data_IF_456646261526
#
_entry.id   IF_456646261526
#
_cell.length_a   1.000
_cell.length_b   1.000
_cell.length_c   1.000
_cell.angle_alpha   90.00
_cell.angle_beta   90.00
_cell.angle_gamma   90.00
#
_symmetry.space_group_name_H-M   'P 1'
#
loop_
_entity.id
_entity.type
_entity.pdbx_description
1 polymer ?
#
# COMPACT_ATOMS: atom_id res chain seq x y z
N UNK A 1 -4.21 -8.28 -25.18
CA UNK A 1 -4.71 -9.29 -24.50
C UNK A 1 -4.17 -8.45 -22.71
N UNK A 2 -5.90 -7.87 -22.29
CA UNK A 2 -5.55 -8.13 -20.98
C UNK A 2 -5.03 -9.21 -19.38
N UNK A 3 -4.21 -9.04 -19.19
CA UNK A 3 -3.45 -9.63 -18.13
C UNK A 3 -4.02 -9.61 -16.57
N UNK A 4 -5.00 -10.57 -16.30
CA UNK A 4 -5.33 -10.58 -14.79
C UNK A 4 -4.18 -9.90 -14.02
N UNK A 5 -5.18 -8.79 -13.10
CA UNK A 5 -4.69 -7.62 -12.46
C UNK A 5 -3.64 -6.44 -12.94
N UNK A 6 -3.97 -6.29 -14.18
CA UNK A 6 -3.40 -5.05 -15.20
C UNK A 6 -3.99 -3.62 -14.66
N UNK A 7 -5.40 -4.43 -14.39
CA UNK A 7 -6.61 -2.85 -13.79
C UNK A 7 -6.27 -2.78 -12.33
N UNK A 8 -5.08 -3.60 -11.65
CA UNK A 8 -4.58 -2.79 -10.29
C UNK A 8 -3.29 -2.47 -10.23
N UNK A 9 -2.76 -1.96 -11.39
CA UNK A 9 -1.38 -1.56 -10.82
C UNK A 9 -1.25 -0.30 -10.61
N UNK A 10 -1.84 0.74 -10.81
CA UNK A 10 -2.32 1.50 -10.06
C UNK A 10 -3.76 1.82 -8.59
N UNK A 11 -3.67 0.56 -8.44
CA UNK A 11 -4.63 0.41 -7.25
C UNK A 11 -3.87 1.07 -5.91
N UNK A 12 -4.51 1.44 -4.92
CA UNK A 12 -4.00 2.00 -3.85
C UNK A 12 -3.52 0.98 -2.83
N UNK A 13 -2.59 1.49 -2.04
CA UNK A 13 -1.66 0.69 -1.39
C UNK A 13 -2.38 1.01 0.11
N UNK A 14 -2.57 0.40 1.25
CA UNK A 14 -3.21 0.65 2.39
C UNK A 14 -2.21 -0.10 3.47
N UNK A 15 -1.25 0.45 3.98
CA UNK A 15 -0.63 -0.42 5.67
C UNK A 15 -1.11 0.29 6.48
N UNK A 16 -1.58 -0.51 7.72
CA UNK A 16 -2.19 0.44 9.63
C UNK A 16 -2.47 -0.85 9.88
N UNK A 17 -2.35 -0.29 11.61
CA UNK A 17 -2.66 -1.06 12.33
C UNK A 17 -3.77 -1.61 12.27
N UNK A 18 -4.54 -2.81 12.81
CA UNK A 18 -5.94 -3.36 13.33
C UNK A 18 -6.32 -2.14 13.70
N UNK A 19 -7.72 -1.68 13.19
CA UNK A 19 -8.88 -1.03 13.91
C UNK A 19 -10.10 -2.13 14.76
N UNK A 20 -9.76 -3.36 14.35
CA UNK A 20 -10.39 -4.49 14.94
C UNK A 20 -10.13 -4.42 16.72
N UNK A 21 -10.94 -4.38 17.67
CA UNK A 21 -11.03 -4.90 18.79
C UNK A 21 -10.58 -6.87 19.26
N UNK A 22 -10.97 -6.98 17.78
CA UNK A 22 -10.31 -8.54 17.63
C UNK A 22 -8.92 -9.34 17.60
N UNK A 23 -8.45 -7.85 17.10
CA UNK A 23 -7.51 -8.61 16.69
C UNK A 23 -6.36 -7.40 16.93
N UNK A 24 -6.37 -6.99 18.03
CA UNK A 24 -5.50 -5.62 18.44
C UNK A 24 -3.84 -5.92 18.20
N UNK A 25 -3.64 -6.77 18.10
CA UNK A 25 -2.00 -6.93 17.73
C UNK A 25 -1.45 -7.25 16.20
N UNK A 26 -2.31 -7.47 15.30
CA UNK A 26 -2.37 -7.37 14.12
C UNK A 26 -2.37 -5.77 12.83
N UNK A 27 -1.02 -6.17 12.04
CA UNK A 27 -1.47 -4.83 11.04
C UNK A 27 -1.30 -5.39 9.41
N UNK A 28 -2.05 -4.75 8.75
CA UNK A 28 -2.17 -5.48 7.33
C UNK A 28 -1.42 -4.38 6.06
N UNK A 29 -1.84 -5.16 5.15
CA UNK A 29 -1.33 -4.56 4.08
C UNK A 29 -2.58 -4.89 3.41
N UNK A 30 -3.60 -4.06 2.26
CA UNK A 30 -3.91 -3.80 1.36
C UNK A 30 -3.54 -3.66 -0.29
N UNK A 31 -3.20 -4.13 -0.95
CA UNK A 31 -3.20 -2.97 -2.20
C UNK A 31 -4.15 -4.37 -3.19
N UNK A 32 -4.68 -3.60 -3.90
CA UNK A 32 -5.92 -4.54 -5.08
C UNK A 32 -6.32 -5.61 -4.24
N UNK A 33 -6.64 -6.85 -5.03
CA UNK A 33 -6.84 -8.06 -4.34
C UNK A 33 -5.95 -8.84 -3.02
N UNK A 34 -4.69 -8.39 -3.18
CA UNK A 34 -3.74 -8.91 -1.72
C UNK A 34 -3.89 -8.06 -0.51
N UNK A 35 -4.12 -9.24 -0.10
CA UNK A 35 -4.57 -8.83 1.71
C UNK A 35 -3.26 -9.80 2.61
N UNK A 36 -2.99 -8.67 3.17
CA UNK A 36 -1.92 -9.48 4.51
C UNK A 36 -1.81 -8.63 5.49
N UNK A 37 -1.37 -9.66 6.39
CA UNK A 37 -1.09 -9.67 7.88
C UNK A 37 0.28 -9.58 8.31
N UNK A 38 0.24 -8.76 9.38
CA UNK A 38 1.40 -9.50 10.25
C UNK A 38 1.34 -9.00 11.42
N UNK A 39 1.91 -9.34 12.70
CA UNK A 39 2.31 -9.19 14.07
C UNK A 39 2.30 -7.71 14.33
N UNK A 40 1.96 -6.90 15.16
CA UNK A 40 1.80 -5.26 15.22
C UNK A 40 3.09 -5.18 15.62
N UNK A 41 3.71 -5.42 16.36
CA UNK A 41 5.15 -5.13 17.33
C UNK A 41 6.47 -5.39 15.88
N UNK A 42 5.79 -6.24 15.02
CA UNK A 42 7.01 -6.43 13.68
C UNK A 42 6.76 -5.26 12.74
N UNK A 43 5.51 -4.49 12.18
CA UNK A 43 4.81 -4.27 11.69
C UNK A 43 6.05 -1.92 12.27
N UNK A 44 5.29 -2.10 13.99
CA UNK A 44 5.78 -1.13 14.68
C UNK A 44 7.44 -0.66 14.11
N UNK A 45 8.17 -2.00 14.21
CA UNK A 45 9.61 -1.83 13.79
C UNK A 45 10.01 -1.39 12.74
N UNK A 46 9.37 -1.02 11.89
CA UNK A 46 9.95 -0.49 10.11
C UNK A 46 9.96 0.99 10.41
N UNK A 47 9.16 1.76 11.60
CA UNK A 47 8.75 2.97 11.08
C UNK A 47 9.28 3.98 12.39
N UNK A 48 10.27 2.85 13.33
CA UNK A 48 11.36 3.59 14.25
C UNK A 48 10.97 5.33 14.77
N UNK A 49 9.97 5.35 14.92
CA UNK A 49 9.34 6.93 14.91
C UNK A 49 8.31 7.11 15.94
N UNK A 50 8.72 7.82 17.12
CA UNK A 50 7.95 8.21 18.41
C UNK A 50 6.96 8.78 18.16
N UNK A 51 6.12 8.78 17.19
CA UNK A 51 5.11 10.25 17.24
C UNK A 51 3.08 8.84 16.87
N UNK A 52 2.70 9.94 17.42
CA UNK A 52 1.45 8.97 17.69
C UNK A 52 0.60 8.50 16.22
N UNK A 53 1.38 9.07 15.18
CA UNK A 53 0.52 8.83 13.51
C UNK A 53 1.47 7.90 13.06
N UNK A 54 2.51 7.48 13.06
CA UNK A 54 3.27 6.97 12.72
C UNK A 54 3.05 5.58 11.89
N UNK A 55 2.09 4.86 12.22
CA UNK A 55 2.01 3.66 12.41
C UNK A 55 0.80 4.07 10.76
N UNK A 56 -0.11 4.32 11.23
CA UNK A 56 -1.02 5.08 10.04
C UNK A 56 -0.76 5.94 8.93
N UNK A 57 0.92 5.92 8.76
CA UNK A 57 0.71 7.52 7.97
C UNK A 57 0.66 6.68 6.27
N UNK A 58 0.60 5.23 5.92
CA UNK A 58 -0.06 4.82 5.12
C UNK A 58 -1.48 4.42 4.89
N UNK A 59 -2.22 4.34 6.33
CA UNK A 59 -3.15 4.08 5.82
C UNK A 59 -4.25 5.02 5.02
N UNK A 60 -4.84 4.36 4.23
CA UNK A 60 -6.16 4.51 2.89
C UNK A 60 -7.23 3.45 2.79
N UNK A 61 -7.96 4.13 3.83
CA UNK A 61 -9.16 3.74 3.95
C UNK A 61 -10.42 4.23 3.21
N UNK A 62 -10.25 4.51 1.98
CA UNK A 62 -11.26 5.02 1.34
C UNK A 62 -12.13 4.36 0.77
N UNK A 63 -13.36 4.11 0.83
CA UNK A 63 -14.00 3.07 0.36
C UNK A 63 -14.81 3.94 -0.54
N UNK A 64 -14.26 4.69 -1.73
CA UNK A 64 -14.77 5.56 -2.61
C UNK A 64 -13.76 5.39 -3.80
N UNK A 65 -14.64 5.40 -4.90
CA UNK A 65 -13.99 5.28 -6.34
C UNK A 65 -14.42 6.44 -7.18
N UNK A 66 -14.16 7.75 -6.96
CA UNK A 66 -13.87 9.15 -8.17
C UNK A 66 -13.09 9.05 -8.89
N UNK A 67 -13.14 9.07 -9.84
CA UNK A 67 -11.77 9.72 -10.99
C UNK A 67 -11.75 10.96 -10.48
N UNK A 68 -9.90 11.35 -10.10
CA UNK A 68 -9.57 12.44 -9.13
C UNK A 68 -9.38 13.27 -10.49
N UNK A 69 -10.04 14.06 -10.95
CA UNK A 69 -9.58 15.11 -12.05
C UNK A 69 -9.43 16.29 -11.74
N UNK A 70 -8.67 16.45 -10.45
CA UNK A 70 -8.26 17.60 -9.78
C UNK A 70 -6.44 16.67 -10.07
N UNK A 71 -5.78 17.91 -10.56
CA UNK A 71 -4.58 17.37 -11.07
C UNK A 71 -4.11 16.42 -12.38
N UNK A 72 -5.35 16.19 -12.49
CA UNK A 72 -5.09 15.70 -14.68
C UNK A 72 -4.69 16.85 -15.32
N UNK A 73 -5.18 17.91 -15.30
CA UNK A 73 -4.64 18.44 -16.06
C UNK A 73 -2.58 19.25 -15.79
N UNK A 74 -2.69 19.27 -14.69
CA UNK A 74 -1.48 19.14 -14.58
C UNK A 74 0.06 18.33 -14.63
N UNK A 75 -0.79 17.00 -14.18
CA UNK A 75 -0.19 15.88 -15.07
C UNK A 75 0.13 15.99 -16.43
N UNK A 76 -0.88 16.34 -17.15
CA UNK A 76 -0.46 16.50 -18.52
C UNK A 76 0.61 17.68 -18.89
N UNK A 77 0.25 19.07 -18.17
CA UNK A 77 0.88 20.15 -18.64
C UNK A 77 2.39 19.97 -18.10
N UNK A 78 2.60 18.79 -16.97
CA UNK A 78 4.29 18.69 -16.82
C UNK A 78 4.88 17.31 -17.03
N UNK A 79 3.86 16.40 -17.63
CA UNK A 79 4.33 15.15 -18.48
C UNK A 79 4.43 14.05 -17.61
N UNK A 80 3.73 13.99 -16.42
CA UNK A 80 4.62 13.42 -15.31
C UNK A 80 2.95 13.05 -14.37
N UNK A 81 2.87 12.21 -13.68
CA UNK A 81 1.79 11.99 -12.48
C UNK A 81 2.37 12.59 -11.00
N UNK A 82 3.28 13.10 -10.94
CA UNK A 82 4.01 13.87 -9.84
C UNK A 82 2.83 14.96 -9.30
N UNK A 83 2.36 15.80 -9.83
CA UNK A 83 1.38 16.64 -9.71
C UNK A 83 0.03 15.43 -8.86
N UNK A 84 -0.20 14.26 -9.57
CA UNK A 84 -1.18 13.70 -8.60
C UNK A 84 -0.70 13.60 -7.05
N UNK A 85 0.20 13.59 -6.69
CA UNK A 85 0.51 12.99 -5.30
C UNK A 85 0.71 14.56 -4.41
N UNK A 86 0.60 15.37 -5.13
CA UNK A 86 0.66 16.72 -4.25
C UNK A 86 -1.04 17.08 -3.36
N UNK A 87 -0.17 17.01 -2.43
CA UNK A 87 -1.65 16.74 -1.09
C UNK A 87 -2.17 15.59 -0.99
N UNK A 88 -1.46 14.22 -1.32
CA UNK A 88 -1.38 12.69 -0.88
C UNK A 88 0.03 12.54 -0.50
N UNK A 89 0.64 13.14 0.77
CA UNK A 89 1.78 12.73 1.10
C UNK A 89 2.22 11.27 2.03
N UNK A 90 0.63 10.90 2.31
CA UNK A 90 0.95 9.53 2.67
C UNK A 90 0.14 8.23 1.62
N UNK A 91 0.39 8.57 0.41
CA UNK A 91 0.35 7.44 -0.48
C UNK A 91 1.36 7.13 -0.54
N UNK A 92 1.52 5.39 -0.57
CA UNK A 92 2.63 4.26 -0.56
C UNK A 92 3.05 4.24 -2.30
N UNK A 93 2.20 4.64 -3.30
CA UNK A 93 2.52 4.42 -4.46
C UNK A 93 3.17 5.71 -4.99
N UNK A 94 3.60 6.81 -4.36
CA UNK A 94 3.84 8.08 -4.81
C UNK A 94 5.63 7.60 -4.99
N UNK A 95 6.35 7.56 -5.58
CA UNK A 95 7.33 7.56 -6.10
C UNK A 95 8.66 7.73 -4.99
N UNK A 96 8.03 8.96 -4.30
CA UNK A 96 8.95 9.76 -3.47
C UNK A 96 9.32 8.48 -2.21
N UNK A 97 8.44 7.73 -2.17
CA UNK A 97 8.24 7.07 -0.76
C UNK A 97 8.65 5.38 -1.16
N UNK A 98 9.70 5.92 -2.38
CA UNK A 98 9.94 4.29 -2.89
C UNK A 98 11.20 3.11 -1.82
N UNK A 99 11.38 3.68 -0.81
CA UNK A 99 12.05 3.06 -0.04
C UNK A 99 11.36 2.78 1.27
N UNK A 100 10.29 3.77 1.41
CA UNK A 100 9.27 2.74 2.59
C UNK A 100 8.17 1.96 1.65
N UNK A 101 8.06 1.88 0.40
CA UNK A 101 6.98 0.78 -0.04
C UNK A 101 8.33 -0.47 0.08
N UNK A 102 9.41 -0.22 -0.53
CA UNK A 102 10.29 -1.47 -0.56
C UNK A 102 10.41 -2.33 0.66
N UNK A 103 10.69 -1.49 1.95
CA UNK A 103 10.46 -2.11 3.69
C UNK A 103 9.23 -2.67 3.49
N UNK A 104 8.11 -1.90 3.68
CA UNK A 104 6.70 -2.58 3.96
C UNK A 104 6.47 -3.41 3.02
N UNK A 105 6.87 -3.62 1.76
CA UNK A 105 6.50 -4.58 1.15
C UNK A 105 7.22 -6.05 1.14
N UNK A 106 8.69 -6.03 1.64
CA UNK A 106 9.42 -6.88 2.12
C UNK A 106 9.07 -7.42 2.81
N UNK A 107 8.43 -6.49 4.15
CA UNK A 107 8.03 -6.84 5.87
C UNK A 107 6.98 -7.73 5.64
N UNK A 108 5.98 -7.48 4.32
CA UNK A 108 4.50 -8.68 4.21
C UNK A 108 5.10 -9.34 3.13
N UNK A 109 6.28 -9.83 2.47
CA UNK A 109 7.03 -11.08 2.00
C UNK A 109 6.86 -10.50 0.24
N UNK A 110 6.02 -9.55 -0.08
CA UNK A 110 6.04 -8.72 -1.51
C UNK A 110 7.36 -8.32 -1.88
N UNK A 111 7.68 -7.82 -2.96
CA UNK A 111 8.67 -6.67 -4.07
C UNK A 111 8.50 -5.71 -3.83
N UNK A 112 8.72 -4.51 -3.69
CA UNK A 112 8.15 -3.17 -4.31
C UNK A 112 8.88 -2.77 -5.50
N UNK A 113 9.56 -3.54 -5.89
CA UNK A 113 10.03 -2.97 -7.14
C UNK A 113 9.30 -3.67 -8.64
N UNK A 114 8.47 -5.01 -7.90
CA UNK A 114 7.63 -5.58 -8.72
C UNK A 114 6.00 -4.84 -9.23
N UNK A 115 5.25 -4.80 -10.28
CA UNK A 115 3.75 -4.23 -10.26
C UNK A 115 3.13 -5.48 -9.58
N UNK A 116 1.68 -5.10 -9.89
CA UNK A 116 0.83 -5.89 -8.82
C UNK A 116 0.79 -7.02 -9.50
N UNK A 117 0.58 -7.51 -10.87
CA UNK A 117 0.35 -8.85 -11.36
C UNK A 117 1.38 -9.92 -10.63
N UNK A 118 2.81 -9.18 -10.71
CA UNK A 118 3.81 -10.14 -10.27
C UNK A 118 3.79 -10.44 -8.89
N UNK A 119 3.17 -8.77 -7.94
CA UNK A 119 2.70 -9.65 -6.37
C UNK A 119 1.74 -10.23 -6.26
N UNK A 120 1.05 -10.15 -7.53
CA UNK A 120 -0.17 -11.04 -7.02
C UNK A 120 -0.67 -12.17 -7.12
N UNK A 121 0.64 -13.29 -8.10
CA UNK A 121 1.32 -14.55 -8.06
C UNK A 121 2.16 -14.57 -7.60
N UNK A 122 2.82 -13.61 -6.37
CA UNK A 122 3.76 -14.09 -5.21
C UNK A 122 2.24 -14.54 -3.69
N UNK A 123 1.46 -13.60 -4.34
CA UNK A 123 0.65 -13.86 -3.08
C UNK A 123 -0.13 -15.08 -3.37
N UNK A 124 -0.78 -15.99 -4.26
CA UNK A 124 -1.32 -16.73 -4.62
C UNK A 124 -0.43 -17.78 -4.66
N UNK A 125 0.90 -17.74 -5.00
CA UNK A 125 1.85 -18.86 -4.93
C UNK A 125 2.19 -19.04 -3.60
N UNK A 126 2.24 -17.93 -2.31
CA UNK A 126 2.79 -18.23 -1.35
C UNK A 126 1.51 -18.86 -0.34
N UNK A 127 1.88 -19.73 0.74
CA UNK A 127 1.10 -20.07 2.07
C UNK A 127 1.41 -19.07 3.04
N UNK A 128 1.42 -17.81 2.66
CA UNK A 128 1.03 -16.59 3.10
C UNK A 128 -0.58 -17.06 3.90
N UNK A 129 -0.51 -17.72 5.49
CA UNK A 129 -1.44 -17.58 6.04
C UNK A 129 -1.17 -16.67 7.26
N UNK A 130 -1.65 -15.82 7.80
CA UNK A 130 -1.96 -15.04 9.15
C UNK A 130 -3.42 -15.44 9.62
N UNK A 131 -3.39 -16.46 10.05
CA UNK A 131 -4.29 -16.99 10.85
C UNK A 131 -4.11 -17.50 12.46
N UNK A 132 -5.05 -16.87 13.42
CA UNK A 132 -5.30 -17.31 14.52
C UNK A 132 -4.67 -16.80 16.07
#
# INVERSE_FOLDING_TARGET
MKTIGSDFEDAMISTSPSISADDPDIAYLQYGWIYREMPLAKYQALFDQPWPGALDQYRAEEISFSPDLYQFEACIAARSNLPFYEGRQHDLSDPRHHADKNAVFEAFGLNGDLGYEENLRLHLASDWKIKS
#
